data_IF_507324673744
#
_entry.id   IF_507324673744
#
_cell.length_a   1.000
_cell.length_b   1.000
_cell.length_c   1.000
_cell.angle_alpha   90.00
_cell.angle_beta   90.00
_cell.angle_gamma   90.00
#
_symmetry.space_group_name_H-M   'P 1'
#
loop_
_entity.id
_entity.type
_entity.pdbx_description
1 polymer ?
#
# COMPACT_ATOMS: atom_id res chain seq x y z
N UNK A 1 -14.30 -17.39 -28.65
CA UNK A 1 -13.36 -15.62 -28.08
C UNK A 1 -13.96 -15.90 -26.85
N UNK A 2 -12.59 -15.42 -25.81
CA UNK A 2 -13.25 -15.47 -24.19
C UNK A 2 -13.83 -14.09 -23.97
N UNK A 3 -14.79 -14.51 -23.23
CA UNK A 3 -15.22 -13.04 -22.74
C UNK A 3 -14.79 -12.24 -21.67
N UNK A 4 -14.61 -11.14 -21.91
CA UNK A 4 -14.07 -10.67 -20.70
C UNK A 4 -15.37 -10.27 -19.78
N UNK A 5 -14.77 -9.82 -18.41
CA UNK A 5 -13.59 -10.36 -17.83
C UNK A 5 -12.80 -11.50 -17.02
N UNK A 6 -11.96 -11.86 -18.44
CA UNK A 6 -11.11 -13.27 -17.43
C UNK A 6 -10.05 -13.17 -16.39
N UNK A 7 -10.06 -14.14 -15.67
CA UNK A 7 -9.46 -13.93 -14.11
C UNK A 7 -8.01 -14.91 -14.79
N UNK A 8 -7.32 -14.30 -14.45
CA UNK A 8 -5.62 -14.35 -14.08
C UNK A 8 -5.00 -14.22 -13.01
N UNK A 9 -4.05 -15.28 -12.46
CA UNK A 9 -3.55 -15.59 -10.97
C UNK A 9 -4.63 -14.16 -9.77
N UNK A 10 -5.81 -14.62 -10.14
CA UNK A 10 -7.28 -14.48 -9.30
C UNK A 10 -6.88 -12.83 -9.51
N UNK A 11 -6.71 -12.56 -10.48
CA UNK A 11 -7.10 -11.14 -11.19
C UNK A 11 -7.91 -10.81 -12.28
N UNK A 12 -9.11 -10.36 -11.99
CA UNK A 12 -9.73 -9.91 -12.95
C UNK A 12 -9.02 -9.10 -14.02
N UNK A 13 -8.54 -9.15 -15.49
CA UNK A 13 -8.24 -8.80 -16.48
C UNK A 13 -9.21 -8.20 -17.41
N UNK A 14 -9.13 -6.78 -17.33
CA UNK A 14 -10.32 -6.00 -17.64
C UNK A 14 -9.44 -5.12 -18.86
N UNK A 15 -10.31 -4.94 -20.35
CA UNK A 15 -9.76 -4.09 -21.35
C UNK A 15 -9.63 -2.80 -21.28
N UNK A 16 -10.83 -2.52 -19.85
CA UNK A 16 -11.55 -1.18 -19.45
C UNK A 16 -10.81 -0.65 -18.19
N UNK A 17 -10.65 0.17 -17.41
CA UNK A 17 -11.69 0.71 -15.88
C UNK A 17 -11.66 -0.27 -15.18
N UNK A 18 -11.08 -1.32 -13.93
CA UNK A 18 -11.43 -1.72 -13.03
C UNK A 18 -12.83 -1.36 -12.54
N UNK A 19 -14.01 -2.19 -12.36
CA UNK A 19 -15.02 -1.55 -11.60
C UNK A 19 -15.01 -2.16 -10.20
N UNK A 20 -15.58 -1.59 -9.22
CA UNK A 20 -15.79 -1.58 -8.12
C UNK A 20 -16.34 -3.01 -7.98
N UNK A 21 -17.34 -3.31 -8.56
CA UNK A 21 -17.61 -4.65 -8.33
C UNK A 21 -16.43 -6.18 -9.31
N UNK A 22 -15.87 -5.83 -9.74
CA UNK A 22 -15.03 -6.46 -10.23
C UNK A 22 -13.61 -6.96 -8.87
N UNK A 23 -13.37 -6.14 -8.13
CA UNK A 23 -12.56 -6.21 -6.66
C UNK A 23 -13.08 -6.87 -5.70
N UNK A 24 -14.75 -7.47 -6.01
CA UNK A 24 -15.57 -8.00 -4.95
C UNK A 24 -14.66 -9.70 -4.42
N UNK A 25 -13.73 -10.36 -5.60
CA UNK A 25 -12.74 -11.04 -5.12
C UNK A 25 -12.10 -10.78 -3.96
N UNK A 26 -10.82 -10.12 -4.07
CA UNK A 26 -10.41 -9.12 -3.18
C UNK A 26 -11.03 -8.89 -2.21
N UNK A 27 -11.80 -8.14 -2.04
CA UNK A 27 -12.57 -7.99 -0.32
C UNK A 27 -13.21 -9.44 -0.27
N UNK A 28 -13.62 -10.45 -0.98
CA UNK A 28 -14.12 -11.81 -0.61
C UNK A 28 -12.76 -12.67 0.11
N UNK A 29 -11.63 -12.30 -0.57
CA UNK A 29 -10.46 -12.78 -0.04
C UNK A 29 -9.97 -12.72 1.28
N UNK A 30 -10.18 -11.32 1.48
CA UNK A 30 -9.52 -10.54 2.61
C UNK A 30 -10.35 -10.62 3.73
N UNK A 31 -11.96 -10.88 3.30
CA UNK A 31 -12.99 -11.33 4.56
C UNK A 31 -13.02 -13.01 4.96
N UNK A 32 -12.91 -13.72 4.24
CA UNK A 32 -12.25 -14.85 3.96
C UNK A 32 -10.84 -15.15 5.53
N UNK A 33 -9.96 -14.51 4.76
CA UNK A 33 -8.69 -14.81 5.63
C UNK A 33 -9.18 -14.25 7.25
N UNK A 34 -9.49 -12.81 7.30
CA UNK A 34 -9.64 -12.62 8.59
C UNK A 34 -11.02 -12.83 9.45
N UNK A 35 -11.63 -13.81 8.41
CA UNK A 35 -12.80 -14.83 9.01
C UNK A 35 -12.42 -15.87 9.91
N UNK A 36 -11.51 -16.60 9.26
CA UNK A 36 -11.12 -17.90 9.42
C UNK A 36 -9.82 -17.52 10.76
N UNK A 37 -9.35 -16.50 11.10
CA UNK A 37 -8.77 -16.12 12.43
C UNK A 37 -9.36 -15.67 13.21
N UNK A 38 -10.90 -15.03 13.05
CA UNK A 38 -11.52 -14.44 14.06
C UNK A 38 -11.80 -15.71 14.78
N UNK A 39 -12.38 -16.75 14.93
CA UNK A 39 -12.34 -17.93 15.48
C UNK A 39 -11.75 -18.48 16.35
N UNK A 40 -10.60 -18.00 16.16
CA UNK A 40 -9.26 -18.33 16.99
C UNK A 40 -8.80 -17.46 18.50
N UNK A 41 -8.61 -17.81 19.50
CA UNK A 41 -8.18 -16.84 20.89
C UNK A 41 -7.10 -16.13 20.57
N UNK A 42 -6.95 -15.19 19.50
CA UNK A 42 -5.93 -14.56 19.34
C UNK A 42 -5.72 -13.22 20.09
N UNK A 43 -4.48 -13.20 20.77
CA UNK A 43 -4.27 -11.71 21.23
C UNK A 43 -4.17 -10.50 20.31
N UNK A 44 -4.80 -9.45 20.83
CA UNK A 44 -3.98 -8.08 20.05
C UNK A 44 -2.87 -8.21 19.02
N UNK A 45 -2.21 -8.75 19.95
CA UNK A 45 -0.41 -8.30 18.70
C UNK A 45 -0.74 -9.30 18.31
N UNK A 46 -1.17 -10.60 18.31
CA UNK A 46 -1.14 -11.72 17.44
C UNK A 46 -1.90 -11.10 15.94
N UNK A 47 -3.26 -10.48 16.40
CA UNK A 47 -3.65 -10.11 15.34
C UNK A 47 -3.35 -8.93 14.32
N UNK A 48 -2.38 -7.81 14.95
CA UNK A 48 -1.51 -6.81 14.31
C UNK A 48 -0.56 -7.69 13.56
N UNK A 49 -0.26 -8.45 14.08
CA UNK A 49 1.33 -9.50 13.43
C UNK A 49 0.51 -10.38 12.13
N UNK A 50 -0.93 -10.79 12.17
CA UNK A 50 -1.14 -11.51 11.02
C UNK A 50 -2.13 -10.58 9.83
N UNK A 51 -1.92 -9.21 10.19
CA UNK A 51 -2.34 -7.93 9.45
C UNK A 51 -0.89 -7.78 9.00
N UNK A 52 -0.41 -7.69 9.33
CA UNK A 52 1.46 -7.38 9.11
C UNK A 52 1.58 -8.01 7.84
N UNK A 53 2.22 -9.63 8.13
CA UNK A 53 2.56 -10.48 7.60
C UNK A 53 1.69 -10.88 6.42
N UNK A 54 0.51 -11.32 6.68
CA UNK A 54 -0.59 -12.23 5.62
C UNK A 54 -1.26 -11.03 5.02
N UNK A 55 -1.92 -10.36 5.47
CA UNK A 55 -3.27 -8.96 4.93
C UNK A 55 -2.33 -8.21 4.04
N UNK A 56 -0.97 -7.89 4.47
CA UNK A 56 -0.49 -6.39 3.53
C UNK A 56 0.06 -7.36 2.49
N UNK A 57 0.80 -8.34 2.33
CA UNK A 57 1.11 -9.42 1.77
C UNK A 57 0.09 -9.72 0.30
N UNK A 58 -0.72 -9.82 0.71
CA UNK A 58 -2.15 -10.11 -0.44
C UNK A 58 -2.51 -8.72 -0.70
N UNK A 59 -2.51 -7.80 -0.04
CA UNK A 59 -2.91 -6.78 -0.06
C UNK A 59 -1.88 -6.12 -1.81
N UNK A 60 -0.44 -6.16 -0.86
CA UNK A 60 0.40 -5.64 -1.81
C UNK A 60 0.75 -6.05 -3.38
N UNK A 61 0.63 -7.59 -3.38
CA UNK A 61 0.18 -8.60 -5.04
C UNK A 61 -0.81 -7.60 -5.79
N UNK A 62 -2.29 -6.74 -5.26
CA UNK A 62 -2.92 -6.42 -5.84
C UNK A 62 -2.72 -5.36 -6.09
N UNK A 63 -2.34 -4.31 -5.14
CA UNK A 63 -2.00 -2.94 -5.36
C UNK A 63 -0.72 -2.46 -6.35
N UNK A 64 0.07 -3.62 -6.57
CA UNK A 64 1.29 -3.70 -7.51
C UNK A 64 0.58 -3.48 -9.14
N UNK A 65 -0.69 -4.53 -9.54
CA UNK A 65 -1.38 -5.11 -10.33
C UNK A 65 -2.35 -3.46 -11.01
N UNK A 66 -3.16 -2.94 -10.45
CA UNK A 66 -3.48 -1.93 -10.41
C UNK A 66 -4.30 -1.22 -9.77
N UNK A 67 -4.04 0.60 -10.18
CA UNK A 67 -4.36 1.73 -9.33
C UNK A 67 -6.08 1.58 -8.27
N UNK A 68 -5.72 0.73 -7.67
CA UNK A 68 -7.40 0.44 -6.64
C UNK A 68 -7.97 1.44 -6.21
N UNK A 69 -9.53 1.56 -6.62
CA UNK A 69 -10.29 2.88 -5.77
C UNK A 69 -10.36 2.82 -4.44
N UNK A 70 -10.63 4.18 -4.03
CA UNK A 70 -10.48 4.55 -2.37
C UNK A 70 -11.42 3.62 -1.58
N UNK A 71 -12.65 3.58 -2.29
CA UNK A 71 -13.54 2.96 -1.71
C UNK A 71 -12.94 1.39 -1.35
N UNK A 72 -12.53 0.67 -2.44
CA UNK A 72 -11.74 -0.64 -1.93
C UNK A 72 -11.05 -0.45 -0.68
N UNK A 73 -9.94 0.56 -0.86
CA UNK A 73 -8.85 0.59 0.09
C UNK A 73 -9.43 1.22 1.71
N UNK A 74 -10.97 1.58 1.59
CA UNK A 74 -11.77 2.03 2.87
C UNK A 74 -12.28 0.75 3.32
N UNK A 75 -12.81 -0.30 2.91
CA UNK A 75 -13.65 -1.40 2.60
C UNK A 75 -12.36 -1.86 3.77
N UNK A 76 -10.69 -2.70 3.56
CA UNK A 76 -10.03 -2.99 3.38
C UNK A 76 -9.70 -2.69 4.68
N UNK A 77 -9.25 -1.11 4.91
CA UNK A 77 -8.70 -0.67 6.36
C UNK A 77 -9.87 -0.98 7.39
N UNK A 78 -11.15 -0.85 7.15
CA UNK A 78 -12.52 -1.08 7.84
C UNK A 78 -12.79 -2.21 8.50
N UNK A 79 -11.94 -2.97 7.87
CA UNK A 79 -12.12 -4.38 7.75
C UNK A 79 -10.98 -5.18 8.84
N UNK A 80 -9.54 -4.35 8.60
CA UNK A 80 -8.80 -4.53 9.70
C UNK A 80 -8.50 -4.01 10.87
N UNK A 81 -9.64 -3.14 10.28
CA UNK A 81 -9.69 -2.19 12.14
C UNK A 81 -10.70 -3.38 13.07
N UNK A 82 -11.91 -3.76 11.93
CA UNK A 82 -13.20 -4.69 12.59
C UNK A 82 -12.05 -5.83 13.18
N UNK A 83 -11.28 -6.50 12.54
CA UNK A 83 -10.36 -7.77 13.18
C UNK A 83 -9.51 -7.50 14.32
N UNK A 84 -9.08 -6.55 14.35
CA UNK A 84 -8.11 -5.88 15.23
C UNK A 84 -8.82 -5.76 16.88
N UNK A 85 -9.84 -4.78 16.59
CA UNK A 85 -10.76 -4.83 17.94
C UNK A 85 -11.61 -5.72 18.22
N UNK A 86 -11.87 -7.17 17.90
CA UNK A 86 -12.77 -8.04 17.52
C UNK A 86 -14.49 -7.21 17.24
N UNK A 87 -14.85 -6.91 16.61
CA UNK A 87 -15.87 -5.67 15.82
C UNK A 87 -16.46 -4.63 17.11
N UNK A 88 -15.76 -4.52 18.34
CA UNK A 88 -16.61 -3.49 18.91
C UNK A 88 -15.87 -1.90 18.69
N UNK A 89 -16.31 -1.29 19.17
CA UNK A 89 -15.76 0.37 19.56
C UNK A 89 -14.12 0.49 19.16
N UNK A 90 -13.91 0.85 18.04
CA UNK A 90 -12.57 1.17 17.39
C UNK A 90 -11.94 1.64 19.16
N UNK A 91 -10.45 0.90 19.66
CA UNK A 91 -9.77 1.56 20.43
C UNK A 91 -9.11 2.28 19.90
N UNK A 92 -8.32 2.55 18.88
CA UNK A 92 -7.73 3.64 18.47
C UNK A 92 -7.68 3.51 17.04
N UNK A 93 -7.92 4.78 16.60
CA UNK A 93 -7.61 5.32 15.14
C UNK A 93 -7.06 4.78 14.20
N UNK A 94 -7.10 4.31 12.68
CA UNK A 94 -6.77 3.31 12.03
C UNK A 94 -5.03 4.07 11.78
N UNK A 95 -5.49 5.60 11.87
CA UNK A 95 -4.02 6.59 11.25
C UNK A 95 -3.06 6.35 12.73
N UNK A 96 -3.86 6.00 13.31
CA UNK A 96 -2.92 5.97 14.61
C UNK A 96 -2.45 4.26 14.71
N UNK A 97 -2.80 3.46 14.07
CA UNK A 97 -2.49 2.20 14.62
C UNK A 97 -1.11 2.37 13.35
N UNK A 98 -1.36 3.07 12.40
CA UNK A 98 -0.48 2.83 10.78
C UNK A 98 0.79 3.44 11.26
N UNK A 99 0.71 4.33 12.03
CA UNK A 99 1.99 5.23 12.43
C UNK A 99 3.25 3.82 13.18
N UNK A 100 4.16 4.39 12.26
CA UNK A 100 5.69 3.72 12.86
C UNK A 100 5.81 3.32 14.56
N UNK A 101 6.03 2.37 14.85
CA UNK A 101 6.20 2.32 16.55
C UNK A 101 7.01 3.13 17.32
N UNK A 102 7.95 4.43 16.67
CA UNK A 102 8.54 5.04 16.97
C UNK A 102 7.63 6.48 17.02
N UNK A 103 6.95 6.55 16.40
CA UNK A 103 6.20 7.45 16.49
C UNK A 103 4.69 7.11 17.09
N UNK A 104 4.55 6.06 17.59
CA UNK A 104 3.51 5.71 18.74
C UNK A 104 2.52 4.97 18.08
N UNK A 105 2.57 4.52 17.19
CA UNK A 105 2.12 3.51 16.28
C UNK A 105 2.47 2.12 16.37
N UNK A 106 1.55 1.38 15.24
CA UNK A 106 2.13 -0.43 15.58
C UNK A 106 2.57 -0.62 14.54
N UNK A 107 3.08 0.22 13.38
CA UNK A 107 4.02 -0.25 12.46
C UNK A 107 3.35 -0.79 11.30
N UNK A 108 1.79 -1.09 11.40
CA UNK A 108 0.80 -1.65 9.95
C UNK A 108 1.21 -0.10 8.71
N UNK A 109 1.28 -0.94 7.30
CA UNK A 109 1.42 0.42 6.55
C UNK A 109 0.03 0.71 6.05
N UNK A 110 -0.36 2.32 6.07
CA UNK A 110 -1.37 2.60 5.70
C UNK A 110 -2.12 2.15 3.79
N UNK A 111 -2.89 1.49 3.80
CA UNK A 111 -2.69 0.65 2.34
C UNK A 111 -3.45 1.73 1.34
N UNK A 112 -3.93 2.97 1.57
CA UNK A 112 -3.92 4.26 0.76
C UNK A 112 -2.48 4.94 0.43
N UNK A 113 -1.43 4.81 1.31
CA UNK A 113 0.02 5.49 0.59
C UNK A 113 0.59 4.37 0.50
N UNK A 114 0.91 3.11 0.54
CA UNK A 114 1.04 1.75 0.04
C UNK A 114 0.52 1.67 -0.82
N UNK A 115 -0.31 1.63 -1.47
CA UNK A 115 -0.56 1.65 -3.03
C UNK A 115 -0.36 2.75 -4.11
N UNK A 116 -0.73 4.08 -3.65
CA UNK A 116 0.69 5.31 -4.11
C UNK A 116 2.43 4.70 -4.02
N UNK A 117 2.77 4.40 -3.04
CA UNK A 117 3.87 4.11 -3.37
C UNK A 117 4.57 2.99 -4.25
N UNK A 118 3.41 1.67 -4.37
CA UNK A 118 3.82 0.88 -5.24
C UNK A 118 3.78 1.19 -6.63
N UNK A 119 2.60 2.41 -6.98
CA UNK A 119 2.49 2.78 -8.11
C UNK A 119 3.72 3.72 -9.01
N UNK A 120 4.51 4.21 -7.57
CA UNK A 120 5.63 4.99 -7.78
C UNK A 120 6.58 4.53 -7.86
N UNK A 121 6.77 2.81 -7.78
CA UNK A 121 8.00 1.51 -8.05
C UNK A 121 7.56 1.34 -9.43
N UNK A 122 6.29 1.18 -10.22
CA UNK A 122 5.88 1.23 -11.21
C UNK A 122 6.58 2.28 -12.32
N UNK A 123 6.44 3.39 -11.92
CA UNK A 123 6.81 4.41 -12.71
C UNK A 123 8.02 4.60 -12.78
N UNK A 124 9.15 4.33 -11.71
CA UNK A 124 10.41 4.04 -11.76
C UNK A 124 10.58 3.16 -12.79
N UNK A 125 9.97 2.02 -12.78
CA UNK A 125 10.16 0.77 -14.09
C UNK A 125 10.43 1.13 -15.23
N UNK A 126 9.10 2.13 -15.44
CA UNK A 126 9.20 2.47 -16.47
C UNK A 126 10.16 3.15 -17.26
N UNK A 127 10.12 4.59 -15.71
CA UNK A 127 11.31 5.03 -16.28
C UNK A 127 13.04 4.28 -16.90
N UNK A 128 13.01 3.34 -16.26
CA UNK A 128 14.31 2.95 -16.15
C UNK A 128 14.55 1.71 -16.73
N UNK A 129 13.30 1.78 -17.93
CA UNK A 129 13.07 0.09 -18.84
C UNK A 129 13.53 -1.43 -18.65
N UNK A 130 13.05 -1.25 -17.35
CA UNK A 130 13.19 -2.84 -16.64
C UNK A 130 12.62 -3.88 -17.48
N UNK A 131 13.25 -4.92 -17.96
CA UNK A 131 13.66 -5.83 -18.48
C UNK A 131 12.29 -6.80 -18.75
N UNK A 132 11.07 -6.85 -17.95
CA UNK A 132 10.25 -6.86 -17.91
C UNK A 132 8.72 -7.40 -19.26
N UNK A 133 8.29 -7.96 -20.12
CA UNK A 133 7.15 -7.90 -20.89
C UNK A 133 6.93 -6.71 -20.67
N UNK A 134 6.15 -6.63 -19.92
CA UNK A 134 5.16 -5.23 -19.82
C UNK A 134 5.66 -3.93 -20.04
N UNK A 135 6.75 -3.98 -19.50
CA UNK A 135 7.61 -2.59 -19.51
C UNK A 135 8.08 -2.65 -20.93
N UNK A 136 8.78 -3.51 -21.54
CA UNK A 136 9.39 -3.30 -22.94
C UNK A 136 8.14 -2.91 -23.86
N UNK A 137 7.07 -3.32 -24.05
CA UNK A 137 5.39 -3.34 -24.67
C UNK A 137 4.75 -1.61 -23.92
N UNK A 138 5.28 -1.41 -22.82
CA UNK A 138 4.60 0.13 -22.65
C UNK A 138 5.74 0.57 -23.46
N UNK A 139 7.13 1.08 -23.45
CA UNK A 139 8.19 1.61 -23.85
C UNK A 139 7.93 1.79 -25.57
N UNK A 140 7.56 0.38 -26.57
CA UNK A 140 7.73 0.19 -27.46
C UNK A 140 6.11 1.01 -27.73
N UNK A 141 4.98 0.52 -27.51
CA UNK A 141 3.22 1.17 -27.87
C UNK A 141 3.39 1.76 -26.95
N UNK A 142 3.87 2.68 -25.86
CA UNK A 142 3.46 4.40 -25.41
C UNK A 142 4.10 5.50 -25.49
N UNK A 143 5.89 4.94 -25.13
CA UNK A 143 6.31 5.60 -25.22
C UNK A 143 7.51 6.08 -26.48
N UNK A 144 7.37 5.13 -27.01
CA UNK A 144 8.09 5.17 -28.89
C UNK A 144 9.44 5.90 -29.07
N UNK A 145 10.45 6.04 -27.76
CA UNK A 145 11.75 6.72 -27.29
C UNK A 145 11.25 7.52 -27.09
N UNK A 146 10.47 8.33 -26.52
CA UNK A 146 9.99 9.32 -25.60
C UNK A 146 10.12 9.08 -23.85
N UNK A 147 10.63 9.80 -22.73
CA UNK A 147 10.67 9.65 -21.39
C UNK A 147 8.96 9.52 -21.22
N UNK A 148 8.80 8.98 -19.97
CA UNK A 148 7.34 8.76 -19.17
C UNK A 148 7.63 10.23 -18.60
N UNK A 149 8.37 10.91 -18.45
CA UNK A 149 8.24 12.52 -17.92
C UNK A 149 7.75 13.53 -19.00
N UNK A 150 7.96 13.01 -20.33
CA UNK A 150 7.53 13.65 -21.32
C UNK A 150 5.98 13.77 -21.91
N UNK A 151 5.58 12.18 -21.55
CA UNK A 151 4.50 11.51 -22.14
C UNK A 151 3.45 12.36 -21.81
N UNK A 152 2.44 12.29 -23.07
CA UNK A 152 1.05 12.76 -22.89
C UNK A 152 -0.13 12.05 -22.67
N UNK A 153 -0.77 11.46 -21.67
CA UNK A 153 -2.03 10.52 -21.66
C UNK A 153 -3.07 10.98 -23.02
N UNK A 154 -3.13 10.50 -24.06
CA UNK A 154 -4.56 10.51 -24.68
C UNK A 154 -5.80 9.73 -24.52
N UNK A 155 -7.09 10.33 -24.62
CA UNK A 155 -8.19 9.58 -24.27
C UNK A 155 -8.41 7.81 -23.71
N UNK A 156 -7.94 7.82 -25.53
CA UNK A 156 -8.19 5.91 -25.39
C UNK A 156 -6.77 5.46 -24.55
N UNK A 157 -6.05 6.32 -24.07
CA UNK A 157 -5.17 5.33 -23.33
C UNK A 157 -5.76 4.81 -22.12
N UNK A 158 -4.71 3.45 -21.99
CA UNK A 158 -5.16 2.74 -20.80
C UNK A 158 -5.92 3.38 -18.78
N UNK A 159 -6.04 2.74 -18.21
CA UNK A 159 -6.49 3.78 -17.06
C UNK A 159 -5.38 3.23 -16.21
N UNK A 160 -4.44 2.31 -16.28
CA UNK A 160 -3.19 2.29 -15.39
C UNK A 160 -2.00 3.26 -15.92
N UNK A 161 -1.76 4.04 -17.33
CA UNK A 161 -0.96 4.68 -17.95
C UNK A 161 -1.30 6.27 -17.14
N UNK A 162 -2.65 6.31 -16.94
CA UNK A 162 -3.32 7.66 -16.98
C UNK A 162 -2.91 7.74 -15.23
N UNK A 163 -3.15 7.11 -14.34
CA UNK A 163 -2.94 6.86 -13.15
C UNK A 163 -1.31 7.11 -12.57
N UNK A 164 -0.52 6.19 -13.94
CA UNK A 164 0.97 6.26 -13.86
C UNK A 164 1.37 7.75 -13.81
N UNK A 165 0.90 8.18 -14.73
CA UNK A 165 0.95 9.93 -15.44
C UNK A 165 0.46 10.61 -14.43
N UNK A 166 -0.71 10.71 -13.72
CA UNK A 166 -1.14 11.68 -12.37
C UNK A 166 -0.09 11.55 -11.22
N UNK A 167 0.66 10.25 -10.77
CA UNK A 167 1.01 10.40 -9.87
C UNK A 167 2.88 11.18 -10.30
N UNK A 168 3.10 10.49 -11.41
CA UNK A 168 4.39 11.59 -12.02
C UNK A 168 4.55 13.34 -11.86
N UNK A 169 3.05 13.31 -12.29
CA UNK A 169 2.73 14.76 -11.95
C UNK A 169 2.69 15.50 -10.43
N UNK A 170 2.02 15.03 -9.48
CA UNK A 170 2.19 15.16 -8.35
C UNK A 170 3.54 14.90 -7.64
N UNK A 171 4.81 14.40 -8.15
CA UNK A 171 5.72 14.17 -8.34
C UNK A 171 6.71 15.23 -8.25
N UNK A 172 6.31 15.67 -10.04
CA UNK A 172 6.86 17.08 -10.48
C UNK A 172 6.69 17.99 -9.97
N UNK A 173 5.13 18.22 -9.05
CA UNK A 173 5.04 19.39 -8.49
C UNK A 173 5.84 19.25 -6.79
N UNK A 174 5.53 18.52 -6.44
CA UNK A 174 6.54 17.88 -5.02
C UNK A 174 7.81 18.49 -5.04
N UNK A 175 8.56 18.17 -6.00
CA UNK A 175 10.13 18.40 -6.45
C UNK A 175 10.95 19.88 -6.54
N UNK A 176 9.21 20.37 -7.34
CA UNK A 176 9.38 21.62 -7.67
C UNK A 176 10.19 21.80 -9.10
N UNK A 177 10.15 20.42 -10.45
CA UNK A 177 10.59 20.43 -11.38
C UNK A 177 10.70 18.93 -11.89
N UNK A 178 11.18 18.84 -12.91
CA UNK A 178 10.86 17.21 -13.60
C UNK A 178 12.18 16.76 -13.20
N UNK A 179 14.02 17.41 -13.44
CA UNK A 179 14.99 16.90 -13.07
C UNK A 179 15.12 16.49 -11.84
N UNK A 180 14.72 17.23 -10.87
CA UNK A 180 14.89 17.29 -9.22
C UNK A 180 13.94 16.01 -8.84
N UNK A 181 12.42 15.43 -10.19
CA UNK A 181 11.68 14.33 -9.37
C UNK A 181 12.49 12.89 -9.50
N UNK A 182 13.22 12.83 -10.97
CA UNK A 182 14.04 12.02 -11.13
C UNK A 182 14.86 11.96 -10.38
N UNK A 183 16.13 12.54 -10.12
CA UNK A 183 17.20 12.71 -9.30
C UNK A 183 16.23 12.55 -7.50
N UNK A 184 15.35 12.80 -7.16
CA UNK A 184 14.91 12.57 -6.22
C UNK A 184 14.14 10.93 -6.46
N UNK A 185 13.72 10.30 -7.44
CA UNK A 185 13.62 9.06 -7.02
C UNK A 185 14.56 8.04 -7.37
N UNK A 186 15.98 8.20 -7.95
CA UNK A 186 17.39 7.41 -7.93
C UNK A 186 17.49 7.25 -6.24
N UNK A 187 17.20 8.53 -5.72
CA UNK A 187 17.70 7.77 -4.33
C UNK A 187 16.81 6.83 -3.23
N UNK A 188 15.64 6.54 -4.26
CA UNK A 188 14.77 5.54 -3.43
C UNK A 188 15.38 4.40 -3.85
N UNK A 189 16.35 4.12 -4.41
CA UNK A 189 17.15 2.89 -4.98
C UNK A 189 18.19 2.56 -4.62
N UNK A 190 18.76 1.48 -4.14
CA UNK A 190 19.56 0.71 -3.71
C UNK A 190 20.27 -0.22 -3.98
N UNK A 191 21.53 -0.55 -5.04
CA UNK A 191 21.88 -1.36 -6.00
C UNK A 191 21.04 -1.62 -7.17
N UNK A 192 19.87 -2.44 -7.07
CA UNK A 192 19.38 -3.04 -8.17
C UNK A 192 18.30 -3.10 -8.08
N UNK A 193 18.06 -2.70 -6.69
CA UNK A 193 16.28 -2.38 -5.87
C UNK A 193 15.90 -1.13 -5.82
N UNK A 194 14.06 -1.19 -6.27
CA UNK A 194 13.49 0.00 -5.76
C UNK A 194 13.01 -0.17 -4.48
N UNK A 195 12.92 0.59 -3.38
CA UNK A 195 12.71 0.47 -1.97
C UNK A 195 11.58 1.06 -2.00
N UNK A 196 10.36 0.56 -2.32
CA UNK A 196 8.69 1.02 -1.94
C UNK A 196 8.59 1.45 -0.31
N UNK A 197 9.59 0.76 0.66
CA UNK A 197 9.26 1.34 2.00
C UNK A 197 9.46 2.36 2.38
N UNK A 198 11.39 2.79 1.56
CA UNK A 198 11.47 4.05 1.62
C UNK A 198 10.89 5.50 0.99
N UNK A 199 9.84 5.20 0.26
CA UNK A 199 8.75 5.78 -0.76
C UNK A 199 7.41 6.03 0.16
N UNK A 200 7.34 5.07 0.97
CA UNK A 200 6.17 5.20 1.86
C UNK A 200 6.35 6.07 2.65
N UNK A 201 7.65 6.08 3.47
CA UNK A 201 8.29 6.98 4.41
C UNK A 201 7.95 8.42 4.43
N UNK A 202 8.19 8.48 2.95
CA UNK A 202 8.10 10.02 2.27
C UNK A 202 6.38 10.67 2.09
N UNK A 203 5.72 9.64 1.61
CA UNK A 203 4.33 9.90 1.26
C UNK A 203 3.44 10.09 2.36
N UNK A 204 3.59 9.12 3.55
CA UNK A 204 2.99 9.11 4.74
C UNK A 204 3.52 10.23 5.69
N UNK A 205 2.39 11.18 6.11
CA UNK A 205 2.13 11.95 7.05
C UNK A 205 3.00 11.77 8.59
N UNK A 206 4.11 12.28 8.39
CA UNK A 206 5.73 12.17 9.29
C UNK A 206 4.62 12.22 10.89
N UNK A 207 5.14 12.30 11.90
CA UNK A 207 4.59 12.27 13.26
C UNK A 207 5.92 12.67 13.85
N UNK A 208 5.40 12.99 15.48
CA UNK A 208 6.14 13.61 16.62
C UNK A 208 7.20 12.45 17.17
N UNK A 209 8.07 11.82 16.50
CA UNK A 209 8.61 10.68 17.58
C UNK A 209 8.51 10.82 18.73
N UNK A 210 8.07 9.87 19.42
CA UNK A 210 7.94 9.87 20.77
C UNK A 210 9.16 8.84 21.58
N UNK A 211 10.02 9.50 22.20
CA UNK A 211 10.89 8.88 22.83
C UNK A 211 10.98 7.51 24.00
N UNK A 212 9.30 8.05 24.82
CA UNK A 212 9.25 6.55 25.35
C UNK A 212 9.15 5.52 24.93
N UNK A 213 8.68 5.85 23.71
CA UNK A 213 8.19 4.61 22.85
C UNK A 213 8.88 3.50 22.83
N UNK A 214 10.63 3.98 22.53
CA UNK A 214 11.59 3.04 22.24
C UNK A 214 11.72 1.98 23.89
N UNK A 215 10.84 2.42 24.93
CA UNK A 215 10.70 1.26 25.90
C UNK A 215 9.63 0.56 25.90
N UNK A 216 8.51 1.01 25.29
CA UNK A 216 7.10 -0.14 25.16
C UNK A 216 7.86 -0.99 24.20
N UNK A 217 8.41 -1.05 23.02
CA UNK A 217 8.92 -2.32 22.12
C UNK A 217 9.66 -2.62 22.13
N UNK A 218 10.80 -2.77 23.48
CA UNK A 218 11.86 -3.50 23.57
C UNK A 218 11.78 -5.08 23.60
N UNK A 219 13.00 -5.60 22.92
CA UNK A 219 12.94 -6.80 22.49
C UNK A 219 13.02 -7.96 23.80
N UNK A 220 12.88 -7.71 24.66
CA UNK A 220 12.67 -8.29 25.96
C UNK A 220 11.45 -8.63 26.27
N UNK A 221 10.63 -7.52 26.59
CA UNK A 221 9.39 -7.25 26.64
C UNK A 221 8.31 -8.02 25.80
N UNK A 222 7.49 -9.15 26.64
CA UNK A 222 6.73 -10.13 25.55
C UNK A 222 5.73 -9.04 24.47
N UNK A 223 5.58 -9.47 23.20
CA UNK A 223 4.48 -8.58 22.42
C UNK A 223 3.47 -8.09 23.21
N UNK A 224 2.70 -9.32 23.67
CA UNK A 224 1.32 -9.14 24.61
C UNK A 224 1.32 -8.24 25.93
N UNK A 225 2.53 -7.54 26.62
CA UNK A 225 2.83 -7.03 27.45
C UNK A 225 2.84 -5.77 26.91
N UNK A 226 3.83 -5.61 25.63
CA UNK A 226 3.90 -4.09 25.22
C UNK A 226 3.00 -3.43 24.57
N UNK A 227 2.22 -4.09 24.22
CA UNK A 227 1.00 -3.82 23.46
C UNK A 227 -0.31 -3.20 24.54
N UNK A 228 0.04 -4.03 25.76
CA UNK A 228 -1.18 -3.61 26.69
C UNK A 228 -0.52 -2.23 27.36
N UNK A 229 0.41 -1.98 27.64
CA UNK A 229 1.60 -0.60 27.92
C UNK A 229 1.15 0.12 26.60
N UNK A 230 0.94 -0.04 25.77
CA UNK A 230 0.98 0.73 24.53
C UNK A 230 -0.50 1.07 24.64
N UNK A 231 -1.32 0.57 24.90
CA UNK A 231 -3.10 1.29 25.40
C UNK A 231 -3.03 2.10 26.41
N UNK A 232 -2.66 1.56 27.60
CA UNK A 232 -2.24 1.81 28.61
C UNK A 232 -1.81 3.65 28.83
N UNK A 233 -0.89 3.77 27.96
CA UNK A 233 -0.31 5.17 27.90
C UNK A 233 -0.87 5.94 27.04
N UNK A 234 -1.92 5.19 26.09
CA UNK A 234 -3.43 5.94 25.20
C UNK A 234 -4.23 6.53 26.18
N UNK A 235 -4.68 6.18 27.62
CA UNK A 235 -5.71 6.27 28.40
C UNK A 235 -6.89 5.15 27.98
N UNK A 236 -6.63 3.72 26.79
CA UNK A 236 -7.43 3.16 26.21
C UNK A 236 -7.69 1.72 26.98
N UNK A 237 -7.36 1.68 28.26
CA UNK A 237 -7.37 0.20 28.62
C UNK A 237 -9.18 0.42 29.02
N UNK A 238 -9.57 -0.55 28.32
CA UNK A 238 -10.84 -1.32 29.14
C UNK A 238 -10.33 -2.74 29.11
#
# INVERSE_FOLDING_TARGET
>A
MAKFPIRYLGIPLAPSKVSVEQFAPFIYSMRCYLQRWNHKTLSYTGKVELIGSVIQGVEAFWLQAFPMPVTILDAVSSMCLKFLWGGKNSKVKWDDVCAPKEEGGLGIKNIKVWNKALLFRTLWNIHSNAETLWFRWVHSFYLKGTSIFDFIPKHGDSYLIKEIVKIRNDLVVAFGGRDRAIVGLSRFVVGNKFLSGKVYDVLRVARVKKPWMSCVWKHFIPPKHSFTVWLACRGRNN
#
